data_IF_631274810498
#
_entry.id   IF_631274810498
#
_cell.length_a   1.000
_cell.length_b   1.000
_cell.length_c   1.000
_cell.angle_alpha   90.00
_cell.angle_beta   90.00
_cell.angle_gamma   90.00
#
_symmetry.space_group_name_H-M   'P 1'
#
loop_
_entity.id
_entity.type
_entity.pdbx_description
1 polymer ?
#
# COMPACT_ATOMS: atom_id res chain seq x y z
N UNK A 1 -5.86 -14.44 6.55
CA UNK A 1 -7.14 -14.12 7.39
C UNK A 1 -7.41 -12.60 5.86
N UNK A 2 -8.60 -13.12 4.97
CA UNK A 2 -8.35 -12.26 3.87
C UNK A 2 -9.40 -10.88 4.06
N UNK A 3 -9.37 -10.42 5.67
CA UNK A 3 -9.51 -9.03 5.70
C UNK A 3 -8.60 -8.10 5.79
N UNK A 4 -7.26 -8.32 6.24
CA UNK A 4 -6.37 -7.04 5.96
C UNK A 4 -6.12 -6.53 4.22
N UNK A 5 -6.52 -7.16 3.28
CA UNK A 5 -6.61 -6.79 2.02
C UNK A 5 -7.73 -5.92 1.84
N UNK A 6 -8.72 -5.87 2.64
CA UNK A 6 -10.14 -5.04 2.07
C UNK A 6 -9.61 -3.50 2.53
N UNK A 7 -9.20 -3.82 4.16
CA UNK A 7 -9.10 -2.49 4.54
C UNK A 7 -8.15 -1.33 4.10
N UNK A 8 -6.94 -1.94 3.24
CA UNK A 8 -6.59 -0.41 2.79
C UNK A 8 -6.84 -0.69 1.45
N UNK A 9 -7.31 -1.27 0.42
CA UNK A 9 -8.29 -0.92 -0.79
C UNK A 9 -9.47 -0.20 -0.42
N UNK A 10 -10.02 -0.75 0.42
CA UNK A 10 -11.01 0.55 0.89
C UNK A 10 -10.25 2.00 1.05
N UNK A 11 -9.58 1.54 1.49
CA UNK A 11 -8.98 3.12 2.02
C UNK A 11 -8.29 4.28 1.21
N UNK A 12 -7.94 3.07 -0.38
CA UNK A 12 -7.44 3.79 -1.39
C UNK A 12 -8.50 4.05 -1.84
N UNK A 13 -9.69 3.33 -2.28
CA UNK A 13 -10.78 3.86 -2.79
C UNK A 13 -11.43 5.20 -2.52
N UNK A 14 -11.78 5.49 -0.88
CA UNK A 14 -11.76 6.20 -0.53
C UNK A 14 -10.89 7.16 -0.30
N UNK A 15 -9.74 7.61 -0.75
CA UNK A 15 -8.80 8.91 -1.20
C UNK A 15 -8.20 9.32 0.34
N UNK A 16 -8.17 8.29 0.91
CA UNK A 16 -7.35 8.19 2.70
C UNK A 16 -5.88 8.64 2.38
N UNK A 17 -5.22 7.97 1.18
CA UNK A 17 -3.86 7.89 0.72
C UNK A 17 -3.30 9.30 -0.37
N UNK A 18 -4.01 10.18 -0.50
CA UNK A 18 -4.14 11.05 -0.94
C UNK A 18 -2.21 12.33 -0.75
N UNK A 19 -2.58 12.41 0.85
CA UNK A 19 -1.68 12.93 1.49
C UNK A 19 -0.17 12.26 1.17
N UNK A 20 -0.22 10.94 0.77
CA UNK A 20 1.29 10.52 0.13
C UNK A 20 1.60 10.90 -1.53
N UNK A 21 0.96 11.36 -1.98
CA UNK A 21 1.33 11.60 -3.37
C UNK A 21 1.29 11.02 -4.26
N UNK A 22 0.92 9.88 -4.25
CA UNK A 22 0.73 8.85 -5.00
C UNK A 22 -0.63 8.61 -5.71
N UNK A 23 -0.14 8.22 -7.19
CA UNK A 23 -1.40 7.46 -7.83
C UNK A 23 -2.47 6.66 -6.83
N UNK A 24 -3.93 6.92 -7.19
CA UNK A 24 -4.69 5.95 -6.04
C UNK A 24 -4.46 4.62 -6.88
N UNK A 25 -4.61 4.51 -8.41
CA UNK A 25 -4.63 3.35 -8.72
C UNK A 25 -3.01 2.08 -8.58
N UNK A 26 -2.20 3.38 -8.88
CA UNK A 26 -1.10 2.74 -8.44
C UNK A 26 -1.03 2.06 -7.29
N UNK A 27 -1.84 2.99 -6.47
CA UNK A 27 -1.90 2.05 -5.10
C UNK A 27 -2.53 1.13 -4.74
N UNK A 28 -3.43 0.96 -5.64
CA UNK A 28 -4.36 -0.16 -5.66
C UNK A 28 -3.79 -1.13 -6.16
N UNK A 29 -3.06 -0.97 -7.05
CA UNK A 29 -2.39 -2.14 -7.50
C UNK A 29 -1.06 -2.29 -6.92
N UNK A 30 -0.71 -2.20 -6.22
CA UNK A 30 0.73 -2.22 -4.66
C UNK A 30 -0.24 -3.30 -3.47
N UNK A 31 -1.57 -2.72 -3.32
CA UNK A 31 -1.88 -3.04 -1.94
C UNK A 31 -2.00 -4.25 -1.44
N UNK A 32 -2.35 -5.23 -2.51
CA UNK A 32 -1.85 -6.72 -1.87
C UNK A 32 -0.14 -7.09 -1.50
N UNK A 33 0.42 -6.85 -1.99
CA UNK A 33 1.81 -7.18 -2.22
C UNK A 33 2.62 -6.66 -1.22
N UNK A 34 2.05 -5.60 -0.91
CA UNK A 34 2.27 -4.77 0.29
C UNK A 34 2.24 -5.25 1.63
N UNK A 35 0.69 -5.80 1.54
CA UNK A 35 0.02 -6.51 2.84
C UNK A 35 1.13 -7.96 3.32
N UNK A 36 1.24 -8.58 2.01
CA UNK A 36 1.60 -9.90 1.87
C UNK A 36 3.13 -9.55 2.35
N UNK A 37 3.60 -8.72 2.10
CA UNK A 37 5.40 -8.55 2.19
C UNK A 37 5.65 -8.48 3.57
N UNK A 38 4.38 -7.49 4.39
CA UNK A 38 4.36 -7.16 6.17
C UNK A 38 3.99 -8.68 6.30
N UNK A 39 3.25 -8.98 6.22
CA UNK A 39 3.07 -10.40 7.13
C UNK A 39 4.35 -11.37 6.49
N UNK A 40 4.76 -11.06 5.67
CA UNK A 40 6.02 -12.22 5.47
C UNK A 40 7.27 -11.90 6.46
N UNK A 41 7.47 -10.73 6.30
CA UNK A 41 8.30 -10.20 7.76
C UNK A 41 7.98 -10.48 8.78
N UNK A 42 6.59 -10.04 9.47
CA UNK A 42 6.40 -10.19 10.56
C UNK A 42 6.69 -11.80 11.32
N UNK A 43 6.20 -12.64 10.07
CA UNK A 43 6.52 -14.31 10.50
C UNK A 43 7.80 -14.52 10.45
N UNK A 44 8.83 -13.85 9.39
CA UNK A 44 10.70 -14.20 9.43
C UNK A 44 10.88 -13.69 11.23
N UNK A 45 9.88 -12.19 11.23
CA UNK A 45 10.83 -12.01 12.61
C UNK A 45 10.45 -12.70 14.05
N UNK A 46 9.21 -13.15 13.96
CA UNK A 46 8.70 -14.29 14.94
C UNK A 46 9.11 -15.77 15.38
N UNK A 47 9.87 -15.85 13.64
CA UNK A 47 10.85 -17.19 13.81
C UNK A 47 12.10 -17.14 14.08
N UNK A 48 12.18 -15.76 14.63
CA UNK A 48 13.68 -15.53 15.21
C UNK A 48 14.58 -15.53 14.31
N UNK A 49 14.41 -14.84 13.08
CA UNK A 49 15.40 -15.28 11.74
C UNK A 49 15.87 -13.99 11.82
N UNK A 50 15.68 -13.01 12.69
CA UNK A 50 16.72 -12.35 12.72
C UNK A 50 17.76 -12.09 13.61
N UNK A 51 18.04 -13.42 14.31
CA UNK A 51 19.13 -13.39 15.49
C UNK A 51 19.78 -14.61 15.45
N UNK A 52 20.79 -15.33 14.76
CA UNK A 52 22.01 -16.81 14.72
C UNK A 52 22.89 -16.34 13.49
N UNK A 53 22.68 -15.18 12.86
CA UNK A 53 23.78 -15.46 12.40
C UNK A 53 24.52 -13.81 11.84
N UNK A 54 23.77 -12.55 12.78
CA UNK A 54 23.80 -11.31 12.53
C UNK A 54 25.36 -10.99 13.29
N UNK A 55 26.14 -11.36 14.01
CA UNK A 55 26.70 -10.56 14.75
C UNK A 55 28.29 -10.94 14.83
N UNK A 56 28.75 -11.65 12.82
CA UNK A 56 29.68 -11.70 12.57
C UNK A 56 29.88 -11.60 10.90
N UNK A 57 29.79 -10.33 10.49
CA UNK A 57 31.04 -10.29 9.14
C UNK A 57 30.68 -8.66 8.92
N UNK A 58 31.94 -8.55 8.67
CA UNK A 58 32.84 -7.02 8.46
C UNK A 58 32.28 -6.65 7.05
N UNK A 59 31.58 -5.84 6.88
CA UNK A 59 31.18 -5.58 5.11
C UNK A 59 30.05 -5.23 5.04
N UNK A 60 29.80 -3.70 4.72
CA UNK A 60 29.05 -2.73 3.35
C UNK A 60 28.06 -3.41 3.15
N UNK A 61 27.16 -4.58 3.67
CA UNK A 61 26.09 -4.43 2.96
C UNK A 61 24.46 -3.57 3.37
N UNK A 62 24.23 -3.25 2.78
CA UNK A 62 23.07 -2.13 2.37
C UNK A 62 22.08 -2.84 2.56
N UNK A 63 21.36 -2.57 3.98
CA UNK A 63 20.19 -3.35 3.86
C UNK A 63 18.93 -3.33 2.74
N UNK A 64 19.10 -3.80 1.75
CA UNK A 64 18.11 -4.73 0.94
C UNK A 64 16.94 -3.69 1.77
N UNK A 65 16.13 -2.90 0.75
CA UNK A 65 15.24 -2.00 1.15
C UNK A 65 14.07 -3.14 1.09
N UNK A 66 13.48 -3.54 1.94
CA UNK A 66 12.62 -4.87 2.11
C UNK A 66 11.26 -4.31 2.30
N UNK A 67 11.02 -2.69 1.70
CA UNK A 67 9.66 -2.17 1.68
C UNK A 67 9.90 -1.15 0.05
N UNK A 68 10.35 -1.57 -0.70
CA UNK A 68 10.95 -0.59 -1.96
C UNK A 68 9.56 -1.39 -3.10
N UNK A 69 8.57 -1.53 -2.38
CA UNK A 69 7.35 -1.40 -3.47
C UNK A 69 7.19 -0.10 -4.44
N UNK A 70 7.49 -0.41 -5.43
CA UNK A 70 7.67 0.88 -7.12
C UNK A 70 5.97 0.83 -6.85
N UNK A 71 5.32 2.00 -6.66
CA UNK A 71 4.14 2.64 -7.06
C UNK A 71 3.88 3.10 -8.15
N UNK A 72 2.76 2.74 -8.97
CA UNK A 72 3.22 3.31 -10.60
C UNK A 72 2.48 4.45 -10.51
N UNK A 73 2.31 5.18 -11.53
CA UNK A 73 2.57 6.87 -11.93
C UNK A 73 0.75 6.50 -12.42
N UNK A 74 0.04 5.41 -12.68
CA UNK A 74 -1.01 4.84 -13.23
C UNK A 74 -2.27 5.44 -12.17
N UNK A 75 -2.80 6.52 -12.47
CA UNK A 75 -4.45 7.11 -11.84
C UNK A 75 -5.46 6.39 -12.88
N UNK A 76 -6.79 6.78 -11.72
CA UNK A 76 -7.96 6.26 -12.57
C UNK A 76 -8.68 7.60 -13.37
N UNK A 77 -9.43 7.26 -14.35
CA UNK A 77 -10.09 8.62 -14.64
C UNK A 77 -11.20 9.19 -13.92
N UNK A 78 -11.40 10.47 -14.22
CA UNK A 78 -12.26 11.29 -13.11
C UNK A 78 -13.14 10.95 -12.66
N UNK A 79 -14.29 10.13 -13.58
CA UNK A 79 -15.56 9.60 -13.39
C UNK A 79 -15.42 8.77 -12.58
N UNK A 80 -14.38 7.43 -12.83
CA UNK A 80 -14.22 6.60 -12.14
C UNK A 80 -13.48 6.45 -10.51
N UNK A 81 -12.93 7.39 -10.58
CA UNK A 81 -12.31 8.13 -8.79
C UNK A 81 -13.34 8.50 -8.32
N UNK A 82 -14.55 9.46 -9.14
CA UNK A 82 -15.61 9.80 -8.62
C UNK A 82 -17.03 8.67 -8.36
N UNK A 83 -16.92 7.64 -9.16
CA UNK A 83 -17.61 7.11 -8.91
C UNK A 83 -16.89 6.04 -7.65
N UNK A 84 -15.99 5.65 -7.30
CA UNK A 84 -15.51 5.17 -6.38
C UNK A 84 -15.38 5.87 -5.00
N UNK A 85 -15.54 7.01 -4.82
CA UNK A 85 -15.46 7.96 -4.13
C UNK A 85 -17.15 7.51 -3.40
N UNK A 86 -17.78 8.03 -4.04
CA UNK A 86 -19.28 7.53 -3.93
C UNK A 86 -19.25 6.31 -3.35
N UNK A 87 -18.91 5.26 -3.99
CA UNK A 87 -19.70 4.06 -3.17
C UNK A 87 -18.80 3.97 -2.01
N UNK A 88 -17.64 4.72 -1.72
CA UNK A 88 -16.52 4.49 -0.53
C UNK A 88 -17.11 5.33 1.26
N UNK A 89 -17.79 6.18 0.51
CA UNK A 89 -18.16 7.39 1.15
C UNK A 89 -19.29 7.92 1.48
N UNK A 90 -19.88 7.74 0.38
CA UNK A 90 -21.57 8.06 -0.30
C UNK A 90 -21.68 9.32 -0.50
N UNK A 91 -20.69 10.31 -0.74
CA UNK A 91 -20.33 11.63 -1.60
C UNK A 91 -19.30 11.69 -2.61
N UNK A 92 -19.19 12.86 -2.78
CA UNK A 92 -17.97 13.15 -3.50
C UNK A 92 -17.06 14.42 -3.36
N UNK A 93 -15.81 13.67 -2.55
CA UNK A 93 -14.78 14.51 -2.15
C UNK A 93 -13.54 15.57 -2.65
N UNK A 94 -13.51 14.66 -3.88
CA UNK A 94 -12.01 15.52 -4.72
C UNK A 94 -13.22 15.91 -6.33
N UNK A 95 -14.26 16.15 -6.64
CA UNK A 95 -14.93 16.56 -7.60
C UNK A 95 -16.52 16.82 -7.35
N UNK A 96 -16.66 18.18 -7.60
CA UNK A 96 -18.09 18.33 -7.27
C UNK A 96 -19.03 18.20 -8.75
N UNK A 97 -19.63 17.47 -9.11
CA UNK A 97 -20.32 17.08 -10.24
C UNK A 97 -20.50 18.40 -10.82
N UNK A 98 -20.19 20.02 -10.50
CA UNK A 98 -20.29 21.20 -11.45
C UNK A 98 -18.99 21.65 -11.87
N UNK A 99 -17.92 21.02 -11.87
CA UNK A 99 -16.65 21.34 -11.84
C UNK A 99 -16.25 20.71 -13.69
#
# INVERSE_FOLDING_TARGET
SACNKKVPESLVKAGAFDSLGHARKGLFLVHSDAVDSVLGTKKAEALGQFDLFGSNDDGTGTADPVFTIKVPDDEWEDKHKLALEREMLGLYVSGHPLN
#
